data_IF_683224519008
#
_entry.id   IF_683224519008
#
_cell.length_a   1.000
_cell.length_b   1.000
_cell.length_c   1.000
_cell.angle_alpha   90.00
_cell.angle_beta   90.00
_cell.angle_gamma   90.00
#
_symmetry.space_group_name_H-M   'P 1'
#
loop_
_entity.id
_entity.type
_entity.pdbx_description
1 polymer ?
#
# COMPACT_ATOMS: atom_id res chain seq x y z
N UNK A 1 0.65 17.44 -22.08
CA UNK A 1 -0.09 16.42 -20.89
C UNK A 1 0.65 14.85 -20.87
N UNK A 2 1.35 14.88 -20.27
CA UNK A 2 1.80 13.36 -20.18
C UNK A 2 0.66 12.10 -19.72
N UNK A 3 0.16 11.33 -20.89
CA UNK A 3 -0.69 10.65 -20.31
C UNK A 3 -0.50 9.31 -19.57
N UNK A 4 -0.45 9.73 -17.88
CA UNK A 4 0.01 8.79 -17.37
C UNK A 4 -1.23 7.47 -17.31
N UNK A 5 -0.95 6.20 -18.18
CA UNK A 5 -1.05 4.71 -17.81
C UNK A 5 -1.78 4.67 -16.15
N UNK A 6 -0.70 4.87 -15.21
CA UNK A 6 -0.52 4.69 -14.19
C UNK A 6 -0.48 5.69 -13.22
N UNK A 7 -1.85 6.33 -12.26
CA UNK A 7 -2.06 7.66 -12.12
C UNK A 7 -2.12 8.00 -10.30
N UNK A 8 -2.00 6.69 -10.02
CA UNK A 8 -1.94 7.24 -8.51
C UNK A 8 -1.02 5.37 -7.77
N UNK A 9 -0.69 5.90 -6.59
CA UNK A 9 -0.56 5.02 -5.43
C UNK A 9 -1.97 4.28 -5.01
N UNK A 10 -2.76 3.53 -5.75
CA UNK A 10 -4.11 2.68 -5.19
C UNK A 10 -3.98 2.59 -4.08
N UNK A 11 -3.61 1.68 -3.12
CA UNK A 11 -3.05 1.47 -2.01
C UNK A 11 -1.55 0.62 -1.81
N UNK A 12 -1.16 0.92 -0.36
CA UNK A 12 -0.03 0.09 0.57
C UNK A 12 -0.64 -1.23 1.11
N UNK A 13 -0.19 -2.20 1.30
CA UNK A 13 -0.39 -3.39 2.05
C UNK A 13 0.47 -3.60 3.40
N UNK A 14 -0.13 -3.94 4.30
CA UNK A 14 0.90 -4.10 5.60
C UNK A 14 0.04 -5.46 5.94
N UNK A 15 1.50 -6.47 5.68
CA UNK A 15 0.70 -7.85 5.95
C UNK A 15 0.70 -7.96 7.73
N UNK A 16 -0.10 -9.07 8.08
CA UNK A 16 -0.06 -9.06 10.14
C UNK A 16 -0.28 -10.20 10.48
N UNK A 17 -0.10 -10.65 11.58
CA UNK A 17 -0.36 -11.88 11.44
C UNK A 17 -1.29 -12.30 13.15
N UNK A 18 -1.58 -11.03 12.87
CA UNK A 18 -2.79 -10.38 14.27
C UNK A 18 -3.67 -9.35 13.90
N UNK A 19 -4.77 -9.44 12.94
CA UNK A 19 -5.54 -8.98 12.64
C UNK A 19 -6.08 -7.99 13.27
N UNK A 20 -6.58 -8.09 14.80
CA UNK A 20 -6.82 -7.47 15.74
C UNK A 20 -6.01 -6.31 16.35
N UNK A 21 -5.01 -6.78 16.87
CA UNK A 21 -4.39 -5.96 17.37
C UNK A 21 -3.94 -4.79 16.46
N UNK A 22 -3.37 -5.34 15.16
CA UNK A 22 -2.97 -4.60 14.31
C UNK A 22 -4.22 -3.44 13.73
N UNK A 23 -5.32 -3.92 13.50
CA UNK A 23 -6.81 -3.04 13.62
C UNK A 23 -6.69 -2.02 14.98
N UNK A 24 -6.55 -2.34 16.07
CA UNK A 24 -6.97 -1.13 16.93
C UNK A 24 -5.68 -0.66 16.94
N UNK A 25 -4.68 -1.11 16.29
CA UNK A 25 -3.50 0.00 16.44
C UNK A 25 -3.61 1.53 15.40
N UNK A 26 -4.53 0.75 14.16
CA UNK A 26 -4.81 1.62 13.33
C UNK A 26 -6.05 2.33 13.58
N UNK A 27 -7.06 2.01 14.48
CA UNK A 27 -7.85 2.47 14.95
C UNK A 27 -7.34 4.03 16.10
N UNK A 28 -6.93 3.56 16.69
CA UNK A 28 -6.02 4.33 17.74
C UNK A 28 -5.17 5.19 16.86
N UNK A 29 -4.99 4.70 16.04
CA UNK A 29 -4.35 6.29 15.21
C UNK A 29 -5.23 7.52 14.70
N UNK A 30 -6.50 6.74 14.85
CA UNK A 30 -7.56 7.49 14.50
C UNK A 30 -8.22 7.10 12.85
N UNK A 31 -7.65 6.32 12.29
CA UNK A 31 -8.40 5.91 11.07
C UNK A 31 -9.90 5.28 11.25
N UNK A 32 -10.41 5.43 10.88
CA UNK A 32 -11.97 5.00 10.74
C UNK A 32 -11.94 3.12 9.28
N UNK A 33 -11.87 2.02 9.91
CA UNK A 33 -11.50 1.04 9.24
C UNK A 33 -12.35 0.44 8.83
N UNK A 34 -12.58 -0.32 7.30
CA UNK A 34 -14.08 -0.91 7.14
C UNK A 34 -14.02 -2.18 7.55
N UNK A 35 -15.21 -3.06 7.43
CA UNK A 35 -14.88 -4.25 8.36
C UNK A 35 -14.14 -5.33 7.62
N UNK A 36 -14.29 -6.34 8.44
CA UNK A 36 -13.48 -7.55 7.74
C UNK A 36 -13.85 -8.16 6.20
N UNK A 37 -13.31 -8.24 5.04
CA UNK A 37 -14.06 -8.73 3.84
C UNK A 37 -12.46 -9.86 3.31
N UNK A 38 -13.11 -10.90 3.76
CA UNK A 38 -12.77 -12.27 3.50
C UNK A 38 -12.61 -12.17 1.69
N UNK A 39 -11.18 -12.52 1.37
CA UNK A 39 -11.44 -12.84 -0.17
C UNK A 39 -11.68 -14.12 -0.58
N UNK A 40 -12.04 -14.34 -1.43
CA UNK A 40 -12.86 -15.31 -2.15
C UNK A 40 -11.93 -15.02 -3.72
N UNK A 41 -11.90 -16.37 -4.29
CA UNK A 41 -11.35 -16.35 -5.73
C UNK A 41 -11.54 -17.77 -6.34
N UNK A 42 -11.70 -18.02 -7.38
CA UNK A 42 -11.27 -19.42 -8.55
C UNK A 42 -10.00 -19.74 -8.97
N UNK A 43 -10.03 -20.48 -8.99
CA UNK A 43 -8.98 -21.27 -9.89
C UNK A 43 -8.94 -20.95 -11.88
N UNK A 44 -10.13 -20.52 -11.79
CA UNK A 44 -10.58 -19.89 -13.65
C UNK A 44 -11.20 -19.29 -13.32
N UNK A 45 -11.31 -18.39 -14.66
CA UNK A 45 -12.35 -17.35 -14.70
C UNK A 45 -13.85 -17.86 -15.05
N UNK A 46 -14.69 -17.61 -13.80
CA UNK A 46 -16.32 -17.81 -14.13
C UNK A 46 -16.64 -19.12 -13.38
N UNK A 47 -15.55 -19.48 -12.54
CA UNK A 47 -15.70 -21.29 -11.40
C UNK A 47 -15.99 -20.29 -10.59
N UNK A 48 -16.06 -21.70 -9.51
CA UNK A 48 -16.96 -21.54 -8.23
C UNK A 48 -15.71 -20.61 -6.98
N UNK A 49 -16.46 -19.89 -6.73
CA UNK A 49 -15.69 -19.03 -5.83
C UNK A 49 -15.29 -19.97 -4.57
N UNK A 50 -14.52 -19.89 -4.10
CA UNK A 50 -13.65 -20.44 -2.56
C UNK A 50 -13.38 -19.30 -1.65
N UNK A 51 -13.35 -19.03 -0.75
CA UNK A 51 -12.30 -18.42 0.33
C UNK A 51 -10.79 -18.88 0.01
N UNK A 52 -10.48 -17.54 0.04
CA UNK A 52 -8.66 -17.98 -0.20
C UNK A 52 -7.60 -17.87 1.15
N UNK A 53 -8.28 -17.95 2.49
CA UNK A 53 -7.20 -17.74 3.45
C UNK A 53 -7.02 -16.50 3.76
N UNK A 54 -6.93 -15.82 3.07
CA UNK A 54 -6.74 -14.46 3.50
C UNK A 54 -8.06 -13.05 3.52
N UNK A 55 -8.04 -12.38 4.44
CA UNK A 55 -9.07 -11.25 4.07
C UNK A 55 -8.28 -10.01 4.82
N UNK A 56 -8.59 -8.92 4.92
CA UNK A 56 -8.50 -7.50 4.65
C UNK A 56 -9.69 -6.39 5.47
N UNK A 57 -8.67 -5.28 6.14
CA UNK A 57 -9.83 -4.12 6.56
C UNK A 57 -9.14 -3.06 5.91
N UNK A 58 -10.13 -1.69 5.40
CA UNK A 58 -9.27 -0.85 5.15
C UNK A 58 -9.36 0.77 5.50
N UNK A 59 -8.60 1.02 5.72
CA UNK A 59 -8.66 2.95 6.01
C UNK A 59 -8.91 3.58 4.16
N UNK A 60 -9.44 4.30 4.27
CA UNK A 60 -10.33 4.14 2.69
C UNK A 60 -10.36 6.10 2.30
N UNK A 61 -10.05 6.43 1.43
CA UNK A 61 -9.78 7.85 1.20
C UNK A 61 -10.35 8.20 -0.18
N UNK A 62 -11.76 8.08 -0.63
CA UNK A 62 -12.08 8.06 -1.39
C UNK A 62 -11.59 7.51 -3.10
N UNK A 63 -10.22 7.63 -3.33
CA UNK A 63 -9.33 6.74 -4.48
C UNK A 63 -8.24 6.43 -4.12
N UNK A 64 -7.71 6.34 -2.81
CA UNK A 64 -6.70 5.92 -2.38
C UNK A 64 -6.79 4.82 -0.93
N UNK A 65 -6.21 3.90 -0.26
CA UNK A 65 -6.62 3.63 0.45
C UNK A 65 -5.16 2.67 1.51
N UNK A 66 -5.08 2.33 2.84
CA UNK A 66 -4.38 1.68 3.16
C UNK A 66 -4.59 0.26 3.23
N UNK A 67 -4.09 -0.58 3.32
CA UNK A 67 -4.74 -1.95 3.20
C UNK A 67 -4.02 -2.76 4.34
N UNK A 68 -5.18 -3.54 5.43
CA UNK A 68 -4.10 -3.80 6.55
C UNK A 68 -4.94 -6.17 6.08
N UNK A 69 -3.77 -6.88 5.77
CA UNK A 69 -4.13 -7.77 5.17
C UNK A 69 -3.68 -9.06 5.91
N UNK A 70 -4.23 -9.89 6.64
CA UNK A 70 -4.53 -11.28 7.42
C UNK A 70 -4.45 -12.44 6.71
N UNK A 71 -4.29 -13.72 7.08
CA UNK A 71 -4.22 -14.62 6.71
C UNK A 71 -4.74 -15.31 7.86
N UNK A 72 -5.72 -16.44 7.26
CA UNK A 72 -6.63 -16.82 8.20
C UNK A 72 -6.93 -18.27 8.11
N UNK A 73 -8.07 -19.06 9.24
CA UNK A 73 -8.22 -20.17 9.07
C UNK A 73 -6.54 -21.02 9.53
N UNK A 74 -6.52 -22.51 9.10
CA UNK A 74 -5.21 -22.91 9.61
C UNK A 74 -4.06 -22.34 9.49
N UNK A 75 -3.82 -21.41 8.42
CA UNK A 75 -2.92 -20.85 6.97
C UNK A 75 -2.02 -21.91 6.27
N UNK A 76 -2.74 -22.89 5.56
CA UNK A 76 -2.79 -23.75 5.11
C UNK A 76 -2.93 -23.15 3.65
N UNK A 77 -3.74 -22.06 3.57
CA UNK A 77 -3.62 -21.64 2.14
C UNK A 77 -3.18 -20.45 2.02
N UNK A 78 -2.20 -19.64 1.52
CA UNK A 78 -1.98 -18.44 1.17
C UNK A 78 -1.54 -18.46 -0.59
N UNK A 79 -2.43 -17.48 -0.49
CA UNK A 79 -2.88 -17.37 -2.27
C UNK A 79 -1.91 -16.41 -3.10
N UNK A 80 -1.10 -15.70 -1.98
CA UNK A 80 0.13 -15.07 -3.13
C UNK A 80 1.04 -14.80 -2.34
N UNK A 81 1.59 -16.30 -1.84
CA UNK A 81 2.77 -16.62 -1.15
C UNK A 81 3.85 -15.38 -0.68
N UNK A 82 2.87 -14.82 0.59
CA UNK A 82 2.86 -13.74 1.53
C UNK A 82 3.71 -13.97 2.70
N UNK A 83 3.70 -15.52 3.13
CA UNK A 83 4.58 -15.83 4.37
C UNK A 83 6.08 -15.77 4.15
N UNK A 84 6.71 -15.96 3.33
CA UNK A 84 8.29 -15.73 3.26
C UNK A 84 8.25 -14.10 3.11
N UNK A 85 7.78 -13.57 3.01
CA UNK A 85 7.92 -11.94 3.15
C UNK A 85 7.21 -11.77 4.84
N UNK A 86 6.18 -12.04 5.42
CA UNK A 86 5.88 -11.66 6.87
C UNK A 86 7.28 -12.65 7.97
N UNK A 87 7.78 -13.42 6.89
CA UNK A 87 8.48 -14.18 8.00
C UNK A 87 9.98 -13.05 7.94
N UNK A 88 10.16 -12.49 7.08
CA UNK A 88 11.36 -11.65 7.54
C UNK A 88 11.01 -10.69 8.41
N UNK A 89 10.02 -10.22 8.46
CA UNK A 89 9.29 -9.23 9.18
C UNK A 89 7.78 -8.96 9.22
N UNK A 90 6.92 -8.34 10.16
CA UNK A 90 5.60 -8.00 9.94
C UNK A 90 5.61 -6.68 9.18
N UNK A 91 5.00 -6.48 8.79
CA UNK A 91 5.23 -4.81 8.30
C UNK A 91 4.41 -4.46 6.75
N UNK A 92 4.69 -3.31 5.74
CA UNK A 92 4.54 -3.01 4.91
C UNK A 92 5.20 -4.98 3.87
N UNK A 93 4.33 -5.23 3.03
CA UNK A 93 5.49 -5.92 1.77
C UNK A 93 4.37 -5.65 0.62
N UNK A 94 3.47 -4.58 0.13
CA UNK A 94 3.01 -4.51 -1.00
C UNK A 94 2.68 -3.12 -1.05
N UNK A 95 2.38 -2.59 -2.77
CA UNK A 95 2.21 -1.49 -3.19
C UNK A 95 1.30 -1.40 -4.61
N UNK A 96 0.32 -0.69 -4.54
CA UNK A 96 -0.70 -1.42 -5.58
C UNK A 96 -0.61 0.28 -6.53
N UNK A 97 -0.47 0.68 -7.59
CA UNK A 97 -0.47 1.25 -8.30
C UNK A 97 -1.97 1.71 -8.95
N UNK A 98 -2.43 2.24 -9.29
CA UNK A 98 -4.04 2.35 -10.28
C UNK A 98 -3.58 2.38 -11.24
N UNK A 99 -4.37 2.36 -12.07
CA UNK A 99 -5.06 2.29 -13.58
C UNK A 99 -6.10 2.58 -14.30
N UNK A 100 -7.16 3.61 -15.18
CA UNK A 100 -7.87 3.64 -15.85
C UNK A 100 -8.21 2.12 -16.59
N UNK A 101 -7.06 1.61 -17.69
CA UNK A 101 -6.93 0.62 -18.53
C UNK A 101 -5.54 -0.03 -17.67
N UNK A 102 -6.13 -1.35 -17.13
CA UNK A 102 -4.85 -2.30 -17.13
C UNK A 102 -4.47 -3.32 -18.18
N UNK A 103 -5.53 -3.30 -19.50
CA UNK A 103 -4.50 -4.14 -20.53
C UNK A 103 -3.53 -3.12 -21.46
N UNK A 104 -3.89 -1.83 -21.39
CA UNK A 104 -2.72 -0.65 -21.95
C UNK A 104 -1.46 -0.81 -20.82
N UNK A 105 -1.70 -0.82 -19.37
CA UNK A 105 -0.76 -0.97 -18.88
C UNK A 105 -0.08 -2.16 -19.22
N UNK A 106 -0.65 -3.56 -18.82
CA UNK A 106 0.16 -4.62 -19.35
C UNK A 106 1.06 -4.74 -20.63
N UNK A 107 0.59 -3.88 -21.49
CA UNK A 107 0.85 -4.24 -22.91
C UNK A 107 2.29 -3.39 -22.71
N UNK A 108 1.76 -2.35 -22.33
CA UNK A 108 3.11 -1.07 -21.91
C UNK A 108 4.51 -2.34 -21.25
N UNK A 109 3.94 -2.75 -19.81
CA UNK A 109 5.29 -3.33 -18.82
C UNK A 109 6.06 -4.55 -19.96
N UNK A 110 4.60 -5.39 -20.63
CA UNK A 110 5.45 -6.03 -21.74
C UNK A 110 6.38 -5.33 -22.85
N UNK A 111 5.87 -4.60 -23.07
CA UNK A 111 7.23 -3.50 -24.06
C UNK A 111 8.40 -3.38 -23.63
N UNK A 112 8.59 -3.13 -22.32
CA UNK A 112 9.54 -2.41 -21.21
C UNK A 112 10.02 -3.38 -20.58
N UNK A 113 9.80 -4.75 -21.43
CA UNK A 113 10.59 -6.02 -20.75
C UNK A 113 10.59 -6.18 -19.38
N UNK A 114 9.13 -5.71 -18.64
CA UNK A 114 9.35 -6.23 -17.45
C UNK A 114 7.82 -7.47 -17.44
N UNK A 115 8.25 -8.42 -16.66
CA UNK A 115 7.51 -9.83 -16.49
C UNK A 115 6.40 -9.61 -15.67
N UNK A 116 5.23 -9.82 -16.18
CA UNK A 116 3.94 -10.22 -15.17
C UNK A 116 3.20 -11.04 -15.54
N UNK A 117 1.75 -10.99 -14.36
CA UNK A 117 1.09 -12.23 -14.42
C UNK A 117 -0.11 -12.14 -15.95
N UNK A 118 0.01 -10.99 -16.62
CA UNK A 118 -1.16 -10.52 -17.40
C UNK A 118 -2.27 -9.95 -16.53
N UNK A 119 -3.27 -9.67 -17.59
CA UNK A 119 -4.49 -9.22 -16.95
C UNK A 119 -5.14 -10.53 -15.97
N UNK A 120 -5.62 -9.67 -14.61
CA UNK A 120 -6.41 -11.11 -13.77
C UNK A 120 -7.64 -10.68 -13.54
N UNK A 121 -8.84 -11.15 -13.77
CA UNK A 121 -10.10 -10.54 -12.99
C UNK A 121 -10.10 -11.06 -11.61
N UNK A 122 -10.40 -10.17 -10.54
CA UNK A 122 -10.35 -10.35 -8.82
C UNK A 122 -11.74 -9.64 -9.24
N UNK A 123 -12.69 -10.12 -7.85
CA UNK A 123 -13.82 -9.80 -7.23
C UNK A 123 -13.99 -10.36 -5.56
N UNK A 124 -14.55 -9.62 -4.72
CA UNK A 124 -15.09 -10.00 -3.55
C UNK A 124 -16.12 -9.18 -3.07
N UNK A 125 -16.94 -10.01 -2.03
CA UNK A 125 -18.07 -9.92 -1.99
C UNK A 125 -18.10 -8.74 -0.47
N UNK A 126 -18.79 -7.52 -0.46
CA UNK A 126 -18.55 -6.49 0.12
C UNK A 126 -19.81 -6.07 0.68
N UNK A 127 -20.19 -5.39 1.84
CA UNK A 127 -21.29 -5.17 2.66
C UNK A 127 -21.31 -3.53 2.85
N UNK A 128 -22.73 -3.36 1.05
CA UNK A 128 -23.25 -1.78 1.54
C UNK A 128 -24.57 -1.73 2.15
N UNK A 129 -25.09 -0.46 2.48
CA UNK A 129 -26.22 0.05 2.61
C UNK A 129 -27.43 -0.19 2.17
N UNK A 130 -27.53 -1.33 0.99
CA UNK A 130 -28.44 -1.65 0.30
C UNK A 130 -28.48 -3.52 0.57
N UNK A 131 -27.22 -3.89 0.98
CA UNK A 131 -27.33 -5.05 1.26
C UNK A 131 -25.43 -5.55 0.57
N UNK A 132 -25.24 -7.09 0.51
CA UNK A 132 -24.04 -7.08 0.18
C UNK A 132 -23.97 -7.28 -1.48
N UNK A 133 -23.27 -7.07 -1.69
CA UNK A 133 -22.45 -6.59 -3.10
C UNK A 133 -21.21 -6.99 -3.69
N UNK A 134 -21.12 -7.66 -5.31
CA UNK A 134 -19.35 -7.87 -5.58
C UNK A 134 -18.67 -6.88 -6.02
N UNK A 135 -17.91 -6.26 -5.40
CA UNK A 135 -16.79 -5.43 -6.03
C UNK A 135 -16.16 -6.33 -7.19
N UNK A 136 -15.55 -5.64 -8.13
CA UNK A 136 -14.83 -6.36 -9.15
C UNK A 136 -13.48 -5.30 -9.63
N UNK A 137 -12.61 -6.10 -9.83
CA UNK A 137 -11.32 -5.59 -10.23
C UNK A 137 -10.73 -6.48 -11.25
N UNK A 138 -9.52 -5.66 -11.93
CA UNK A 138 -8.19 -6.50 -12.48
C UNK A 138 -7.13 -5.93 -11.55
N UNK A 139 -6.12 -7.11 -11.90
CA UNK A 139 -4.83 -6.92 -11.25
C UNK A 139 -3.64 -7.01 -12.41
N UNK A 140 -2.88 -6.89 -12.49
CA UNK A 140 -1.70 -7.03 -13.27
C UNK A 140 -0.45 -7.43 -11.90
N UNK A 141 0.18 -8.57 -12.09
CA UNK A 141 1.45 -8.24 -10.77
C UNK A 141 2.41 -8.46 -11.65
N UNK A 142 3.06 -7.69 -11.07
CA UNK A 142 4.69 -7.63 -11.49
C UNK A 142 5.46 -9.23 -10.62
N UNK A 143 6.39 -9.81 -11.76
CA UNK A 143 6.98 -10.82 -11.21
C UNK A 143 7.31 -10.42 -9.66
N UNK A 144 7.62 -11.46 -9.00
CA UNK A 144 8.51 -11.89 -7.46
C UNK A 144 9.62 -11.85 -7.16
N UNK A 145 10.36 -12.46 -8.77
CA UNK A 145 11.44 -12.17 -8.82
C UNK A 145 12.22 -10.71 -9.34
N UNK A 146 11.51 -9.87 -9.69
CA UNK A 146 11.79 -8.48 -9.76
C UNK A 146 11.61 -7.73 -8.94
N UNK A 147 10.79 -8.03 -7.69
CA UNK A 147 10.06 -7.28 -6.95
C UNK A 147 10.64 -7.90 -5.60
N UNK A 148 11.65 -7.95 -4.95
CA UNK A 148 11.67 -9.23 -4.08
C UNK A 148 11.45 -7.81 -2.71
N UNK A 149 11.08 -6.61 -2.66
CA UNK A 149 10.62 -5.91 -1.38
C UNK A 149 9.05 -6.34 -0.82
N UNK A 150 8.43 -6.69 -2.21
CA UNK A 150 6.67 -7.29 -1.70
C UNK A 150 6.14 -7.74 -2.96
N UNK A 151 4.79 -7.45 -2.68
CA UNK A 151 3.99 -7.61 -3.74
C UNK A 151 3.75 -6.63 -4.46
N UNK A 152 4.28 -6.29 -6.10
CA UNK A 152 3.99 -5.12 -6.53
C UNK A 152 2.50 -5.56 -7.69
N UNK A 153 1.58 -4.20 -7.78
CA UNK A 153 0.94 -4.90 -8.81
C UNK A 153 0.34 -3.26 -9.37
N UNK A 154 -0.38 -3.59 -10.70
CA UNK A 154 -1.32 -2.71 -11.15
C UNK A 154 -2.63 -3.12 -10.70
N UNK A 155 -3.75 -1.96 -10.31
CA UNK A 155 -4.90 -1.97 -10.07
C UNK A 155 -5.98 -0.90 -10.84
N UNK A 156 -7.01 -2.00 -11.02
CA UNK A 156 -8.05 -1.25 -11.94
C UNK A 156 -9.70 -1.51 -11.46
N UNK A 157 -10.01 -0.83 -10.32
CA UNK A 157 -11.33 -1.13 -9.70
C UNK A 157 -12.31 -0.81 -10.68
N UNK A 158 -13.23 -1.85 -10.96
CA UNK A 158 -14.44 -1.80 -11.93
C UNK A 158 -15.89 -1.37 -11.29
N UNK A 159 -15.84 -0.93 -9.85
CA UNK A 159 -16.64 -0.95 -9.37
C UNK A 159 -16.26 -0.45 -7.37
N UNK A 160 -15.58 1.38 -8.18
CA UNK A 160 -14.52 1.79 -7.07
C UNK A 160 -15.40 2.36 -6.23
N UNK A 161 -16.80 2.58 -6.35
CA UNK A 161 -18.04 3.10 -5.61
C UNK A 161 -18.41 2.12 -4.37
N UNK A 162 -17.92 0.49 -4.79
CA UNK A 162 -18.49 0.10 -3.69
C UNK A 162 -17.52 -0.40 -2.47
N UNK A 163 -16.20 -0.21 -2.40
CA UNK A 163 -15.43 -0.48 -2.17
C UNK A 163 -14.74 1.32 -1.21
N UNK A 164 -14.86 2.55 -1.64
CA UNK A 164 -14.66 3.77 -1.29
C UNK A 164 -16.25 4.31 -0.72
N UNK A 165 -17.01 3.75 0.13
CA UNK A 165 -18.13 4.06 0.85
C UNK A 165 -18.49 5.41 1.67
N UNK A 166 -19.27 6.01 1.50
CA UNK A 166 -19.27 7.48 1.66
C UNK A 166 -18.67 7.13 3.47
N UNK A 167 -19.26 6.16 4.22
CA UNK A 167 -19.11 6.00 5.51
C UNK A 167 -17.74 5.24 6.37
N UNK A 168 -17.11 5.09 5.57
CA UNK A 168 -15.35 4.87 5.78
C UNK A 168 -14.39 5.93 5.50
N UNK A 169 -15.06 6.98 4.56
CA UNK A 169 -13.85 8.19 4.17
C UNK A 169 -13.38 9.33 4.98
N UNK A 170 -14.22 9.40 5.90
CA UNK A 170 -14.16 10.51 7.22
C UNK A 170 -12.72 9.96 8.47
N UNK A 171 -12.08 10.11 8.91
CA UNK A 171 -11.12 9.95 10.03
C UNK A 171 -10.74 10.71 10.70
N UNK A 172 -10.64 10.48 11.98
CA UNK A 172 -10.69 11.43 13.23
C UNK A 172 -9.19 12.01 13.34
N UNK A 173 -8.29 11.34 12.77
CA UNK A 173 -6.66 12.16 12.24
C UNK A 173 -6.53 12.90 10.86
N UNK A 174 -8.25 12.82 10.59
CA UNK A 174 -8.10 13.82 8.90
C UNK A 174 -7.58 13.19 7.94
N UNK A 175 -7.28 12.38 7.55
CA UNK A 175 -6.36 11.24 6.94
C UNK A 175 -7.50 11.95 5.27
N UNK A 176 -6.70 12.22 4.27
CA UNK A 176 -7.61 12.12 3.30
C UNK A 176 -7.04 11.58 1.76
N UNK A 177 -5.81 10.82 1.71
CA UNK A 177 -5.12 10.25 0.81
C UNK A 177 -3.78 9.64 0.92
N UNK A 178 -3.42 8.66 0.62
CA UNK A 178 -2.43 8.00 0.54
C UNK A 178 -1.23 8.71 0.10
N UNK A 179 0.00 9.86 0.46
CA UNK A 179 0.55 10.67 -0.19
C UNK A 179 1.87 9.98 -1.02
N UNK A 180 2.85 9.06 0.04
CA UNK A 180 3.72 8.21 -0.40
C UNK A 180 3.96 6.89 0.37
N UNK A 181 4.87 6.25 -0.33
CA UNK A 181 5.11 4.83 0.30
C UNK A 181 6.70 4.85 0.04
N UNK A 182 7.49 4.37 1.03
CA UNK A 182 9.16 4.65 1.02
C UNK A 182 9.54 3.24 0.76
N UNK A 183 10.49 2.93 0.15
CA UNK A 183 11.70 1.94 0.14
C UNK A 183 12.87 2.48 0.21
N UNK A 184 13.65 1.32 0.89
CA UNK A 184 14.52 1.38 1.60
C UNK A 184 15.21 0.07 0.49
N UNK A 185 16.61 0.61 -0.03
CA UNK A 185 17.18 -0.06 -0.56
C UNK A 185 19.25 -0.33 -0.18
N UNK A 186 19.33 -1.05 -0.50
CA UNK A 186 21.22 -1.38 -1.17
C UNK A 186 21.54 0.14 -1.67
N UNK A 187 22.62 0.96 -1.03
CA UNK A 187 22.86 1.24 -1.87
C UNK A 187 23.38 0.82 -3.55
N UNK A 188 24.09 0.04 -3.50
CA UNK A 188 24.65 -0.83 -4.75
C UNK A 188 23.07 -0.83 -5.68
N UNK A 189 22.08 -1.29 -5.01
CA UNK A 189 21.20 -1.32 -6.10
C UNK A 189 20.34 -0.10 -5.86
N UNK A 190 20.38 0.96 -5.54
CA UNK A 190 19.40 2.10 -5.97
C UNK A 190 18.94 2.87 -7.01
N UNK A 191 20.17 2.91 -8.17
CA UNK A 191 20.05 2.83 -9.61
C UNK A 191 19.21 1.80 -9.86
N UNK A 192 19.70 0.80 -9.96
CA UNK A 192 19.06 -0.43 -10.56
C UNK A 192 17.20 -0.49 -10.18
N UNK A 193 17.14 0.04 -9.00
CA UNK A 193 15.63 -0.25 -8.29
C UNK A 193 14.65 1.04 -8.84
N UNK A 194 15.32 2.29 -8.86
CA UNK A 194 15.10 3.39 -9.20
C UNK A 194 14.70 3.53 -10.87
N UNK A 195 15.67 2.75 -11.14
CA UNK A 195 15.02 2.68 -13.18
C UNK A 195 14.22 1.66 -13.07
N UNK A 196 14.18 0.85 -12.38
CA UNK A 196 13.01 -0.64 -12.35
C UNK A 196 11.80 0.42 -12.24
N UNK A 197 11.58 0.95 -11.01
CA UNK A 197 10.21 1.72 -11.16
C UNK A 197 10.07 3.01 -11.62
N UNK A 198 10.86 3.98 -12.33
CA UNK A 198 10.62 4.54 -13.66
C UNK A 198 9.81 4.16 -14.86
N UNK A 199 10.69 2.74 -15.29
CA UNK A 199 10.04 1.75 -15.99
C UNK A 199 8.40 1.35 -15.86
N UNK A 200 8.25 0.73 -14.44
CA UNK A 200 7.02 0.36 -14.42
C UNK A 200 5.78 1.43 -14.54
N UNK A 201 6.70 3.09 -13.73
CA UNK A 201 5.16 3.60 -13.23
C UNK A 201 5.35 4.78 -14.93
N UNK A 202 6.14 4.49 -15.90
CA UNK A 202 6.38 5.28 -17.20
C UNK A 202 6.64 6.79 -16.60
N UNK A 203 7.10 6.95 -15.52
CA UNK A 203 7.50 8.37 -15.25
C UNK A 203 9.42 8.72 -14.49
N UNK A 204 9.10 9.99 -15.05
CA UNK A 204 10.81 10.38 -14.89
C UNK A 204 11.08 10.57 -13.17
N UNK A 205 12.20 9.64 -12.28
CA UNK A 205 12.52 10.48 -11.10
C UNK A 205 12.92 11.56 -10.88
N UNK A 206 12.60 12.10 -10.29
CA UNK A 206 13.04 13.60 -9.07
C UNK A 206 14.15 13.06 -8.15
N UNK A 207 15.05 13.76 -8.04
CA UNK A 207 15.77 13.98 -6.83
C UNK A 207 15.35 14.76 -5.37
N UNK A 208 15.08 14.55 -4.05
CA UNK A 208 14.58 15.41 -3.34
C UNK A 208 15.40 15.10 -2.02
N UNK A 209 16.06 16.05 -1.67
CA UNK A 209 17.24 15.38 -0.36
C UNK A 209 18.08 14.33 -0.89
N UNK A 210 18.31 13.15 0.09
CA UNK A 210 18.48 11.87 -0.12
C UNK A 210 17.17 10.98 -1.14
N UNK A 211 16.07 11.48 -1.32
CA UNK A 211 15.35 10.40 -2.09
C UNK A 211 15.51 10.68 -3.22
N UNK A 212 14.83 9.20 -4.20
CA UNK A 212 14.51 9.46 -5.25
C UNK A 212 13.19 9.02 -5.26
N UNK A 213 12.22 10.13 -5.78
CA UNK A 213 11.01 10.04 -5.52
C UNK A 213 10.38 9.93 -7.09
N UNK A 214 9.53 8.96 -7.28
CA UNK A 214 8.68 8.92 -8.18
C UNK A 214 7.69 9.19 -8.72
N UNK A 215 6.69 11.08 -9.13
CA UNK A 215 5.85 11.19 -8.90
C UNK A 215 4.82 10.71 -9.78
N UNK A 216 3.39 10.64 -9.35
CA UNK A 216 2.44 10.33 -9.94
C UNK A 216 1.34 11.50 -10.19
N UNK A 217 0.19 11.44 -10.72
CA UNK A 217 -1.31 12.33 -10.38
C UNK A 217 -1.47 12.26 -9.20
N UNK A 218 -1.65 11.21 -8.13
CA UNK A 218 -2.25 10.87 -7.15
C UNK A 218 -0.92 10.28 -6.35
N UNK A 219 -0.24 11.10 -5.71
CA UNK A 219 0.82 10.19 -4.63
C UNK A 219 2.31 10.34 -5.17
N UNK A 220 3.05 9.32 -4.58
CA UNK A 220 4.41 8.91 -5.51
C UNK A 220 4.84 7.85 -3.97
N UNK A 221 5.84 6.99 -5.05
CA UNK A 221 7.03 6.27 -4.50
C UNK A 221 8.43 6.99 -4.22
N UNK A 222 8.76 6.87 -2.88
CA UNK A 222 9.84 7.60 -2.35
C UNK A 222 11.30 6.19 -2.37
N UNK A 223 12.37 6.25 -2.76
CA UNK A 223 13.05 5.40 -3.08
C UNK A 223 14.40 5.63 -2.14
N UNK A 224 15.14 5.50 -1.25
CA UNK A 224 16.22 5.37 -0.73
C UNK A 224 17.71 4.72 -0.58
N UNK A 225 18.53 5.09 -0.30
CA UNK A 225 19.43 3.99 -0.01
C UNK A 225 20.34 3.77 1.45
N UNK A 226 20.04 3.04 2.16
CA UNK A 226 19.91 2.13 3.45
C UNK A 226 21.19 3.63 3.83
N UNK A 227 22.30 3.16 3.62
CA UNK A 227 23.57 4.25 3.69
C UNK A 227 22.84 5.65 4.48
N UNK A 228 21.78 6.37 4.10
CA UNK A 228 21.32 7.66 4.25
C UNK A 228 19.71 7.25 5.08
N UNK A 229 19.41 6.37 4.70
CA UNK A 229 17.93 6.37 5.53
C UNK A 229 17.05 6.78 6.78
N UNK A 230 18.51 6.91 7.38
CA UNK A 230 18.30 8.02 9.00
C UNK A 230 18.16 9.20 8.98
N UNK A 231 18.47 9.68 8.03
CA UNK A 231 18.27 11.13 7.17
C UNK A 231 16.51 11.02 6.91
N UNK A 232 15.87 10.38 6.73
CA UNK A 232 14.40 10.09 6.27
C UNK A 232 13.56 9.77 7.57
N UNK A 233 13.62 8.14 8.10
CA UNK A 233 13.27 8.46 9.37
C UNK A 233 14.21 7.93 10.43
N UNK A 234 14.41 8.85 11.63
CA UNK A 234 15.72 8.74 12.49
C UNK A 234 15.29 7.95 13.13
N UNK A 235 15.82 7.00 13.81
CA UNK A 235 15.54 5.77 14.71
C UNK A 235 15.15 4.42 14.05
N UNK A 236 14.60 4.33 13.06
CA UNK A 236 13.80 3.47 12.39
C UNK A 236 14.52 2.20 12.11
N UNK A 237 14.81 0.99 12.56
CA UNK A 237 15.31 0.14 12.42
C UNK A 237 14.88 -0.49 10.56
N UNK A 238 16.12 -1.55 10.26
CA UNK A 238 16.38 -1.77 8.93
C UNK A 238 16.18 -3.14 8.85
N UNK A 239 15.07 -3.79 8.77
CA UNK A 239 14.90 -5.33 9.36
C UNK A 239 15.66 -6.41 8.16
N UNK A 240 15.17 -5.57 6.93
CA UNK A 240 15.99 -6.57 5.60
C UNK A 240 16.18 -5.78 5.06
N UNK A 241 16.75 -5.92 3.31
CA UNK A 241 17.18 -4.74 2.53
C UNK A 241 16.44 -6.12 1.05
N UNK A 242 15.95 -5.54 0.22
CA UNK A 242 14.99 -4.17 0.37
C UNK A 242 13.78 -4.21 1.09
N UNK A 243 12.99 -2.92 1.59
CA UNK A 243 12.21 -2.98 2.70
C UNK A 243 11.22 -1.88 2.47
N UNK A 244 9.96 -2.03 2.57
CA UNK A 244 9.03 -0.77 2.69
C UNK A 244 8.90 -0.07 4.00
N UNK A 245 9.83 0.45 3.85
CA UNK A 245 9.84 1.52 5.84
C UNK A 245 8.65 2.13 6.45
N UNK A 246 7.98 2.75 5.10
CA UNK A 246 6.70 3.36 5.58
C UNK A 246 6.06 3.97 4.97
N UNK A 247 5.07 4.66 5.04
CA UNK A 247 3.87 5.06 4.24
C UNK A 247 3.63 6.34 4.71
N UNK A 248 3.23 7.37 4.16
CA UNK A 248 2.75 8.75 4.43
C UNK A 248 0.98 9.07 3.67
N UNK A 249 0.25 9.28 5.02
CA UNK A 249 -1.11 9.92 4.37
C UNK A 249 -0.86 11.83 4.36
N UNK A 250 -1.43 11.87 3.62
CA UNK A 250 -2.24 13.76 3.53
C UNK A 250 -2.99 13.96 4.62
N UNK A 251 -3.18 14.70 5.88
CA UNK A 251 -4.06 14.98 6.67
C UNK A 251 -4.97 16.82 6.06
N UNK A 252 -6.01 16.69 6.36
CA UNK A 252 -6.37 18.03 6.56
C UNK A 252 -5.57 19.09 7.48
N UNK A 253 -5.58 18.73 8.60
CA UNK A 253 -5.08 19.35 9.63
C UNK A 253 -4.15 18.61 10.51
N UNK A 254 -2.20 18.88 9.94
CA UNK A 254 -0.98 18.09 11.08
C UNK A 254 -1.34 18.69 12.34
N UNK A 255 -1.50 19.63 13.16
CA UNK A 255 -1.62 20.08 14.03
C UNK A 255 -2.42 18.75 14.74
N UNK A 256 -3.82 19.06 14.39
CA UNK A 256 -5.15 18.46 14.96
C UNK A 256 -4.52 16.65 14.75
N UNK A 257 -4.11 16.25 13.86
CA UNK A 257 -3.52 15.09 13.62
C UNK A 257 -2.51 14.47 14.33
N UNK A 258 -1.81 15.12 14.78
CA UNK A 258 -0.41 14.89 16.07
C UNK A 258 -1.28 15.22 17.72
N UNK A 259 -1.97 16.15 17.68
CA UNK A 259 -2.76 16.56 18.48
C UNK A 259 -3.30 15.04 19.04
N UNK A 260 -4.23 14.49 18.38
CA UNK A 260 -4.91 13.16 18.51
C UNK A 260 -3.60 12.16 18.62
N UNK A 261 -2.97 11.88 17.57
CA UNK A 261 -2.29 10.69 17.68
C UNK A 261 -1.30 10.43 19.15
N UNK A 262 -0.52 11.90 19.55
CA UNK A 262 0.08 11.72 20.69
C UNK A 262 -1.01 11.73 21.88
N UNK A 263 -2.19 12.44 21.93
CA UNK A 263 -3.07 12.22 22.84
C UNK A 263 -3.39 10.79 23.08
N UNK A 264 -3.83 9.90 21.99
CA UNK A 264 -3.93 8.94 22.02
C UNK A 264 -2.54 7.63 22.59
N UNK A 265 -1.41 8.30 22.85
CA UNK A 265 0.05 7.59 23.71
C UNK A 265 1.07 7.44 22.77
N UNK A 266 0.48 7.44 21.40
CA UNK A 266 2.15 7.07 20.31
C UNK A 266 2.93 8.43 20.65
N UNK A 267 3.80 7.81 20.14
CA UNK A 267 5.62 8.66 20.33
C UNK A 267 5.17 9.10 18.60
N UNK A 268 5.13 10.68 18.68
CA UNK A 268 5.35 11.50 17.08
C UNK A 268 6.55 12.02 17.60
N UNK A 269 7.09 11.87 15.90
CA UNK A 269 8.59 12.26 15.99
C UNK A 269 8.28 13.15 14.70
N UNK A 270 9.33 14.57 14.54
CA UNK A 270 9.13 15.72 14.03
C UNK A 270 9.68 14.77 12.16
N UNK A 271 9.08 15.48 11.51
CA UNK A 271 9.70 15.33 9.88
C UNK A 271 9.11 16.21 8.59
N UNK A 272 9.65 16.60 8.04
CA UNK A 272 9.14 17.45 7.14
C UNK A 272 7.91 17.71 6.60
N UNK A 273 7.05 18.67 6.51
CA UNK A 273 5.87 18.58 6.51
C UNK A 273 4.80 17.92 7.14
N UNK A 274 5.67 17.60 8.54
CA UNK A 274 4.75 16.50 9.46
C UNK A 274 5.09 16.08 10.89
N UNK A 275 4.73 14.61 10.73
CA UNK A 275 5.16 13.50 11.81
C UNK A 275 5.14 12.45 11.12
N UNK A 276 5.55 11.38 12.20
CA UNK A 276 5.28 10.22 11.89
C UNK A 276 5.51 9.63 13.17
N UNK A 277 4.91 8.11 12.97
CA UNK A 277 5.23 7.48 14.19
C UNK A 277 5.75 6.27 13.95
N UNK A 278 6.51 5.67 14.86
CA UNK A 278 7.35 4.63 14.09
C UNK A 278 6.91 2.89 13.67
N UNK A 279 7.70 2.40 13.82
CA UNK A 279 7.52 0.94 12.96
C UNK A 279 7.05 -0.06 14.42
N UNK A 280 7.57 0.35 15.26
CA UNK A 280 7.80 -0.25 16.19
C UNK A 280 6.25 0.03 17.29
N UNK A 281 5.57 1.11 16.88
CA UNK A 281 4.11 1.62 17.35
C UNK A 281 3.61 1.28 16.00
N UNK A 282 3.77 1.31 14.97
CA UNK A 282 2.70 1.34 14.29
C UNK A 282 2.78 -0.28 13.16
N UNK A 283 2.90 -1.03 13.95
CA UNK A 283 3.23 -2.35 13.34
C UNK A 283 3.95 -3.16 12.19
N UNK A 284 5.27 -2.58 11.94
CA UNK A 284 6.21 -2.74 11.37
C UNK A 284 6.57 -2.09 10.09
N UNK A 285 6.07 -0.88 9.82
CA UNK A 285 6.18 0.23 8.88
C UNK A 285 5.62 1.52 9.61
N UNK A 286 6.33 2.71 9.21
CA UNK A 286 6.26 3.69 9.90
C UNK A 286 5.29 4.31 8.81
N UNK A 287 4.20 5.13 9.96
CA UNK A 287 3.13 5.85 9.17
C UNK A 287 3.53 7.47 9.39
N UNK A 288 3.74 8.16 8.40
CA UNK A 288 3.63 9.53 8.35
C UNK A 288 2.09 10.49 8.13
N UNK A 289 2.21 11.41 8.76
CA UNK A 289 0.83 12.11 8.69
C UNK A 289 1.39 13.75 8.35
N UNK A 290 1.15 14.17 7.19
CA UNK A 290 1.63 15.25 6.05
C UNK A 290 0.66 16.24 5.91
N UNK A 291 1.11 17.58 5.27
CA UNK A 291 0.09 18.38 5.03
C UNK A 291 -0.02 18.34 3.65
N UNK A 292 -1.46 18.43 3.36
CA UNK A 292 -2.07 18.30 2.06
C UNK A 292 -1.11 19.22 1.07
#
# INVERSE_FOLDING_TARGET
MTDHDIDRIDHSVLYTTDMDATAATYEALGFTLSPLSMHTGSDRPGGKRKPMGAGNRCALFGRTYLELLGLFGDGSVDPWNIRPLIAQYEGLHGCSFGCADAAAVEERLRKAGLSSSGVLPLQRDVETADGVATARFQAVHLDRASTPEGLIHIAHHLTPELIHQPRYLDHANGAIHLHSVLLVVDDAELEATVARYARTLGTEPVAEGPLRVLPLPAGRMDIVAVSVFGEVLPGEPVPALPYLAGQAVAVKDVSAARTLVAGNGFTVRDMRGGFFVGAGEARGAAIAFLDA
#
